data_IF_647903846356
#
_entry.id   IF_647903846356
#
_cell.length_a   1.000
_cell.length_b   1.000
_cell.length_c   1.000
_cell.angle_alpha   90.00
_cell.angle_beta   90.00
_cell.angle_gamma   90.00
#
_symmetry.space_group_name_H-M   'P 1'
#
loop_
_entity.id
_entity.type
_entity.pdbx_description
1 polymer ?
#
# COMPACT_ATOMS: atom_id res chain seq x y z
N UNK A 1 -7.66 -20.66 -24.94
CA UNK A 1 -6.69 -18.94 -25.19
C UNK A 1 -4.92 -19.54 -24.37
N UNK A 2 -3.82 -19.52 -24.95
CA UNK A 2 -2.42 -19.57 -24.30
C UNK A 2 -2.52 -18.56 -23.25
N UNK A 3 -1.69 -19.18 -22.53
CA UNK A 3 -1.64 -18.29 -21.00
C UNK A 3 -0.66 -17.18 -21.39
N UNK A 4 -0.77 -16.08 -21.96
CA UNK A 4 -0.20 -14.87 -22.80
C UNK A 4 1.09 -14.49 -21.67
N UNK A 5 2.26 -14.51 -22.46
CA UNK A 5 3.60 -13.83 -21.43
C UNK A 5 3.25 -12.27 -20.57
N UNK A 6 3.96 -12.35 -19.65
CA UNK A 6 4.26 -10.75 -18.81
C UNK A 6 4.17 -9.76 -19.72
N UNK A 7 3.40 -9.18 -19.72
CA UNK A 7 3.16 -7.68 -20.39
C UNK A 7 3.01 -8.05 -22.02
N UNK A 8 2.18 -9.13 -22.00
CA UNK A 8 1.87 -9.96 -23.48
C UNK A 8 0.93 -8.78 -23.69
N UNK A 9 -0.23 -8.49 -23.17
CA UNK A 9 -1.57 -7.80 -23.59
C UNK A 9 -1.22 -6.55 -23.68
N UNK A 10 -2.37 -5.42 -24.52
CA UNK A 10 -2.39 -3.57 -24.43
C UNK A 10 -2.68 -3.43 -22.85
N UNK A 11 -3.46 -4.04 -22.29
CA UNK A 11 -3.93 -4.29 -21.14
C UNK A 11 -3.08 -4.00 -19.69
N UNK A 12 -2.17 -4.89 -19.60
CA UNK A 12 -0.84 -5.27 -18.90
C UNK A 12 -0.18 -4.03 -19.22
N UNK A 13 0.09 -3.55 -20.60
CA UNK A 13 1.30 -2.60 -20.80
C UNK A 13 0.47 -1.34 -19.94
N UNK A 14 -0.92 -1.02 -21.08
CA UNK A 14 -1.83 0.27 -20.43
C UNK A 14 -1.45 0.34 -19.03
N UNK A 15 -1.83 -0.27 -17.93
CA UNK A 15 -2.28 -0.94 -16.58
C UNK A 15 -0.75 -0.24 -15.92
N UNK A 16 0.81 -0.79 -16.25
CA UNK A 16 1.73 -0.17 -15.87
C UNK A 16 1.99 0.99 -16.16
N UNK A 17 2.19 1.26 -17.44
CA UNK A 17 2.51 2.36 -18.38
C UNK A 17 1.11 3.65 -17.21
N UNK A 18 0.24 3.44 -17.03
CA UNK A 18 -0.66 4.73 -16.57
C UNK A 18 -0.39 4.62 -15.13
N UNK A 19 0.34 3.71 -14.33
CA UNK A 19 0.95 3.74 -12.94
C UNK A 19 2.00 4.24 -12.98
N UNK A 20 3.12 3.81 -13.64
CA UNK A 20 4.23 4.56 -13.74
C UNK A 20 4.36 5.91 -14.01
N UNK A 21 3.50 6.93 -14.97
CA UNK A 21 3.54 7.81 -15.80
C UNK A 21 2.90 8.99 -14.56
N UNK A 22 1.87 8.40 -13.71
CA UNK A 22 1.05 9.16 -13.05
C UNK A 22 2.16 9.06 -11.40
N UNK A 23 2.45 7.79 -11.57
CA UNK A 23 4.14 8.17 -10.22
C UNK A 23 5.03 9.75 -10.41
N UNK A 24 5.45 9.13 -11.59
CA UNK A 24 6.12 10.07 -12.24
C UNK A 24 6.30 11.67 -12.36
N UNK A 25 5.41 11.53 -12.87
CA UNK A 25 4.39 13.14 -12.20
C UNK A 25 4.31 14.06 -11.36
N UNK A 26 3.39 13.09 -10.34
CA UNK A 26 3.21 13.14 -8.96
C UNK A 26 4.62 13.27 -8.42
N UNK A 27 5.52 12.43 -8.34
CA UNK A 27 6.89 12.86 -7.72
C UNK A 27 7.60 13.76 -8.27
N UNK A 28 7.71 14.36 -9.43
CA UNK A 28 8.22 15.78 -10.43
C UNK A 28 7.39 17.06 -9.12
N UNK A 29 6.02 16.79 -9.11
CA UNK A 29 5.51 17.97 -8.30
C UNK A 29 6.05 17.97 -6.26
N UNK A 30 5.85 16.56 -6.11
CA UNK A 30 6.52 16.66 -4.83
C UNK A 30 7.88 17.35 -4.41
N UNK A 31 8.58 17.29 -5.35
CA UNK A 31 10.50 17.20 -5.40
C UNK A 31 10.52 18.52 -5.87
N UNK A 32 9.30 19.23 -7.03
CA UNK A 32 9.38 20.61 -7.12
C UNK A 32 8.67 21.50 -5.26
N UNK A 33 7.71 20.85 -4.91
CA UNK A 33 7.55 21.44 -3.76
C UNK A 33 8.18 21.67 -3.01
N UNK A 34 8.88 20.27 -2.78
CA UNK A 34 10.14 20.40 -1.38
C UNK A 34 11.22 21.38 -1.80
N UNK A 35 11.80 20.95 -2.78
CA UNK A 35 13.00 22.22 -3.54
C UNK A 35 12.66 23.80 -3.31
N UNK A 36 11.11 24.14 -3.62
CA UNK A 36 10.61 25.44 -3.43
C UNK A 36 10.96 26.04 -1.89
N UNK A 37 10.22 24.79 -0.85
CA UNK A 37 10.23 25.21 0.74
C UNK A 37 11.31 25.41 0.91
N UNK A 38 12.11 24.40 0.85
CA UNK A 38 13.74 23.99 1.63
C UNK A 38 14.29 25.36 1.33
N UNK A 39 14.09 26.18 0.11
CA UNK A 39 15.10 27.67 0.16
C UNK A 39 14.70 28.27 0.69
N UNK A 40 13.51 28.40 1.18
CA UNK A 40 13.17 29.54 2.18
C UNK A 40 12.83 29.10 3.18
N UNK A 41 12.27 28.07 3.97
CA UNK A 41 12.22 27.66 5.13
C UNK A 41 13.65 26.32 5.81
N UNK A 42 14.15 26.99 7.12
CA UNK A 42 15.34 25.73 7.31
C UNK A 42 13.99 24.91 7.86
N UNK A 43 13.83 23.97 7.19
CA UNK A 43 12.74 22.25 7.44
C UNK A 43 13.20 21.87 8.70
N UNK A 44 14.15 21.99 9.75
CA UNK A 44 14.62 21.49 10.93
C UNK A 44 14.49 22.38 12.42
N UNK A 45 14.33 23.41 11.50
CA UNK A 45 14.49 24.36 13.32
C UNK A 45 12.88 24.80 13.75
N UNK A 46 11.84 24.61 13.36
CA UNK A 46 10.77 23.98 13.97
C UNK A 46 9.46 23.06 13.71
N UNK A 47 8.83 22.67 14.86
CA UNK A 47 7.84 21.22 14.78
C UNK A 47 7.31 21.17 13.39
N UNK A 48 6.44 22.57 13.25
CA UNK A 48 5.72 22.57 12.03
C UNK A 48 6.55 22.33 10.65
N UNK A 49 7.38 23.06 10.57
CA UNK A 49 8.26 22.81 9.54
C UNK A 49 8.95 21.42 9.36
N UNK A 50 9.31 20.30 10.01
CA UNK A 50 9.75 18.80 10.43
C UNK A 50 8.77 18.20 10.19
N UNK A 51 7.68 18.55 10.21
CA UNK A 51 6.37 17.65 9.56
C UNK A 51 6.05 17.32 8.01
N UNK A 52 7.04 18.62 7.19
CA UNK A 52 6.53 18.84 6.18
C UNK A 52 7.35 17.75 5.08
N UNK A 53 8.39 17.58 5.33
CA UNK A 53 9.48 16.66 4.45
C UNK A 53 9.08 15.35 4.57
N UNK A 54 8.55 14.83 5.83
CA UNK A 54 7.76 13.25 6.13
C UNK A 54 6.57 13.27 5.35
N UNK A 55 5.56 13.83 5.09
CA UNK A 55 4.41 13.56 4.61
C UNK A 55 5.04 13.86 2.80
N UNK A 56 5.86 14.80 2.45
CA UNK A 56 6.09 14.54 0.99
C UNK A 56 7.10 13.18 0.81
N UNK A 57 7.60 12.86 1.51
CA UNK A 57 8.79 11.58 1.55
C UNK A 57 7.62 10.63 1.57
N UNK A 58 6.76 10.11 2.71
CA UNK A 58 5.69 9.07 2.61
C UNK A 58 5.08 9.12 1.73
N UNK A 59 4.02 10.31 0.66
CA UNK A 59 3.47 10.37 -0.26
C UNK A 59 4.32 9.66 -1.51
N UNK A 60 5.55 9.85 -1.62
CA UNK A 60 6.77 9.46 -2.65
C UNK A 60 6.79 8.53 -2.42
N UNK A 61 6.88 7.39 -1.25
CA UNK A 61 7.40 6.46 -0.86
C UNK A 61 5.66 5.26 -1.39
N UNK A 62 4.67 6.29 -1.29
CA UNK A 62 3.39 5.65 -1.39
C UNK A 62 3.30 5.29 -3.16
N UNK A 63 3.94 6.29 -3.85
CA UNK A 63 3.63 5.87 -5.22
C UNK A 63 4.72 4.98 -5.46
N UNK A 64 5.47 4.81 -5.12
CA UNK A 64 6.77 3.87 -5.54
C UNK A 64 6.20 2.62 -5.27
N UNK A 65 5.77 2.40 -3.81
CA UNK A 65 4.73 1.31 -3.33
C UNK A 65 3.60 0.96 -4.50
N UNK A 66 3.14 1.53 -5.04
CA UNK A 66 1.82 1.46 -6.13
C UNK A 66 2.43 1.08 -7.23
N UNK A 67 3.64 1.36 -7.77
CA UNK A 67 3.97 0.94 -9.24
C UNK A 67 4.49 -0.49 -8.58
N UNK A 68 5.30 -0.89 -7.80
CA UNK A 68 5.53 -1.75 -7.23
C UNK A 68 4.78 -2.85 -6.91
N UNK A 69 3.47 -2.40 -6.60
CA UNK A 69 2.82 -3.28 -6.40
C UNK A 69 1.72 -3.70 -7.93
N UNK A 70 1.56 -2.89 -8.58
CA UNK A 70 1.10 -2.90 -9.92
C UNK A 70 2.22 -4.17 -10.72
N UNK A 71 3.33 -4.20 -10.73
CA UNK A 71 4.43 -4.96 -10.94
C UNK A 71 3.67 -6.39 -10.45
N UNK A 72 3.94 -6.36 -9.72
CA UNK A 72 3.61 -7.24 -8.47
C UNK A 72 2.21 -8.08 -8.76
N UNK A 73 1.38 -7.56 -9.33
CA UNK A 73 -0.02 -7.93 -9.35
C UNK A 73 -0.19 -8.65 -11.11
N UNK A 74 0.80 -7.97 -11.41
CA UNK A 74 0.89 -8.29 -13.23
C UNK A 74 1.41 -9.76 -13.31
N UNK A 75 2.23 -9.98 -12.78
CA UNK A 75 3.81 -10.84 -12.61
C UNK A 75 2.61 -12.06 -12.07
N UNK A 76 1.96 -11.83 -10.93
CA UNK A 76 1.44 -12.93 -10.30
C UNK A 76 -0.15 -13.17 -11.01
N UNK A 77 -0.69 -12.41 -11.37
CA UNK A 77 -1.93 -12.10 -12.08
C UNK A 77 -2.74 -12.36 -11.36
N UNK A 78 -2.42 -11.41 -9.97
CA UNK A 78 -3.32 -11.65 -8.93
C UNK A 78 -4.11 -10.19 -8.68
N UNK A 79 -5.36 -11.14 -9.03
CA UNK A 79 -6.91 -10.17 -9.20
C UNK A 79 -7.45 -9.19 -8.11
N UNK A 80 -6.86 -9.79 -6.52
CA UNK A 80 -7.47 -9.49 -5.45
C UNK A 80 -6.31 -8.07 -5.35
N UNK A 81 -4.70 -8.43 -5.71
CA UNK A 81 -4.25 -7.31 -5.46
C UNK A 81 -4.48 -6.26 -6.68
N UNK A 82 -5.01 -5.72 -7.58
CA UNK A 82 -5.77 -5.32 -8.56
C UNK A 82 -6.89 -4.14 -7.51
N UNK A 83 -8.06 -5.00 -6.99
CA UNK A 83 -8.80 -4.35 -6.14
C UNK A 83 -7.77 -3.86 -5.31
N UNK A 84 -7.56 -4.10 -4.51
CA UNK A 84 -6.29 -3.90 -3.76
C UNK A 84 -5.48 -2.42 -4.31
N UNK A 85 -4.89 -2.37 -5.28
CA UNK A 85 -4.10 -0.98 -5.66
C UNK A 85 -5.65 -0.10 -5.89
N UNK A 86 -6.29 -0.57 -6.91
CA UNK A 86 -7.88 0.35 -7.01
C UNK A 86 -8.20 1.17 -5.56
N UNK A 87 -7.89 0.50 -4.42
CA UNK A 87 -8.48 1.08 -3.44
C UNK A 87 -7.65 2.17 -2.67
N UNK A 88 -6.44 1.49 -2.89
CA UNK A 88 -5.14 2.06 -2.32
C UNK A 88 -4.91 3.35 -3.11
N UNK A 89 -5.29 3.58 -4.31
CA UNK A 89 -4.98 4.81 -5.10
C UNK A 89 -6.01 5.89 -4.76
N UNK A 90 -6.99 5.12 -4.43
CA UNK A 90 -8.48 6.04 -3.98
C UNK A 90 -8.12 6.78 -2.52
N UNK A 91 -7.04 6.03 -2.10
CA UNK A 91 -6.76 6.35 -0.44
C UNK A 91 -5.76 7.60 -0.44
N UNK A 92 -4.35 7.66 -1.95
CA UNK A 92 -3.87 8.11 -2.21
C UNK A 92 -4.28 9.44 -2.60
N UNK A 93 -5.75 9.32 -3.52
CA UNK A 93 -6.21 10.68 -3.68
C UNK A 93 -6.65 11.38 -2.53
N UNK A 94 -7.09 10.90 -1.49
CA UNK A 94 -7.62 11.12 -0.60
C UNK A 94 -6.30 12.29 0.38
N UNK A 95 -5.30 11.50 0.41
CA UNK A 95 -4.18 11.49 1.53
C UNK A 95 -3.82 13.06 0.15
N UNK A 96 -3.80 13.33 -0.75
CA UNK A 96 -2.98 14.20 -1.61
C UNK A 96 -3.44 15.77 -1.42
N UNK A 97 -5.35 15.00 -1.05
CA UNK A 97 -6.28 16.63 -0.85
C UNK A 97 -6.10 16.94 0.76
N UNK A 98 -5.76 16.30 1.09
CA UNK A 98 -5.18 16.95 2.92
C UNK A 98 -4.03 17.18 2.85
N UNK A 99 -3.13 16.74 2.48
CA UNK A 99 -1.35 17.12 2.18
C UNK A 99 -1.89 18.70 1.87
N UNK A 100 -2.62 19.39 0.88
CA UNK A 100 -2.93 20.74 0.60
C UNK A 100 -3.20 21.53 1.92
N UNK A 101 -4.00 21.41 2.54
CA UNK A 101 -4.72 21.80 3.98
C UNK A 101 -3.11 21.91 4.65
N UNK A 102 -2.79 20.56 5.20
CA UNK A 102 -1.23 20.71 5.98
C UNK A 102 -0.32 21.30 5.64
N UNK A 103 -0.02 21.39 4.52
CA UNK A 103 1.13 22.29 3.55
C UNK A 103 0.72 23.55 4.45
N UNK A 104 -0.66 24.12 4.27
CA UNK A 104 -1.19 25.74 4.94
C UNK A 104 -0.82 25.69 5.88
N UNK A 105 -1.38 24.61 6.74
CA UNK A 105 -1.53 25.21 8.25
C UNK A 105 0.18 24.88 8.99
N UNK A 106 1.21 24.61 8.01
CA UNK A 106 2.51 24.25 8.88
C UNK A 106 3.13 25.34 7.84
N UNK A 107 2.83 26.31 6.97
CA UNK A 107 3.94 27.58 6.58
C UNK A 107 2.55 28.97 7.09
N UNK A 108 1.39 28.29 7.35
CA UNK A 108 0.68 30.22 8.01
C UNK A 108 0.41 29.70 9.04
N UNK A 109 0.79 30.92 10.08
CA UNK A 109 1.18 30.96 11.15
C UNK A 109 0.83 32.17 11.51
N UNK A 110 0.45 33.03 10.80
CA UNK A 110 0.27 34.69 11.15
C UNK A 110 -1.21 34.41 10.80
N UNK A 111 -2.55 35.19 11.26
CA UNK A 111 -3.50 35.96 10.94
C UNK A 111 -3.59 36.60 10.19
N UNK A 112 -4.60 37.23 9.37
CA UNK A 112 -4.48 37.90 8.16
C UNK A 112 -4.36 39.39 8.72
N UNK A 113 -4.93 39.51 9.88
CA UNK A 113 -4.61 41.35 10.86
C UNK A 113 -3.12 41.31 10.81
N UNK A 114 -2.44 40.09 11.47
CA UNK A 114 -1.17 40.87 11.73
C UNK A 114 -0.14 40.70 10.15
N UNK A 115 -0.28 39.87 8.97
CA UNK A 115 0.17 40.12 7.51
C UNK A 115 -0.24 41.72 6.94
N UNK A 116 -1.67 42.24 7.17
CA UNK A 116 -1.83 43.49 6.90
C UNK A 116 -0.52 44.41 7.80
N UNK A 117 -0.20 44.34 8.74
CA UNK A 117 0.91 45.20 9.98
C UNK A 117 2.34 44.92 9.18
N UNK A 118 2.67 43.80 9.35
CA UNK A 118 4.34 42.89 8.77
C UNK A 118 3.94 41.71 8.01
N UNK A 119 3.91 42.31 6.53
CA UNK A 119 3.91 41.31 5.91
C UNK A 119 5.26 40.10 5.83
N UNK A 120 4.95 38.70 5.99
CA UNK A 120 6.24 37.81 6.02
C UNK A 120 5.64 36.88 4.40
N UNK A 121 6.89 36.45 3.51
CA UNK A 121 6.90 35.96 2.76
C UNK A 121 6.48 34.43 2.84
N UNK A 122 6.91 33.93 3.60
CA UNK A 122 6.53 32.51 4.43
C UNK A 122 5.26 32.04 5.13
N UNK A 123 5.21 33.07 6.25
CA UNK A 123 3.88 33.26 7.27
C UNK A 123 2.22 33.53 6.69
N UNK A 124 2.53 34.40 5.75
CA UNK A 124 1.44 34.71 5.60
C UNK A 124 0.57 34.17 4.18
N UNK A 125 -0.74 34.20 4.33
CA UNK A 125 -1.48 33.85 3.14
C UNK A 125 -1.93 35.50 2.25
N UNK A 126 -1.96 34.66 0.82
CA UNK A 126 -2.32 35.53 -0.06
C UNK A 126 -1.57 35.49 -1.02
N UNK A 127 -1.34 36.39 -2.26
CA UNK A 127 -0.52 36.52 -3.33
C UNK A 127 0.87 36.89 -2.81
N UNK A 128 1.52 36.36 -3.63
CA UNK A 128 3.17 36.25 -3.05
C UNK A 128 3.62 36.18 -2.33
N UNK A 129 3.17 34.66 -1.73
CA UNK A 129 3.26 34.50 -0.77
C UNK A 129 4.22 32.66 -1.13
N UNK A 130 5.06 31.88 -0.32
CA UNK A 130 5.14 30.83 -0.44
C UNK A 130 4.18 29.72 -0.70
N UNK A 131 2.97 30.00 0.39
CA UNK A 131 2.40 28.87 0.22
C UNK A 131 1.47 28.94 -1.36
N UNK A 132 1.19 30.34 -1.55
CA UNK A 132 0.36 30.54 -2.85
C UNK A 132 1.36 29.57 -4.22
N UNK A 133 2.63 29.99 -3.99
CA UNK A 133 3.65 29.78 -4.63
C UNK A 133 3.61 28.27 -5.33
N UNK A 134 3.56 27.54 -3.82
CA UNK A 134 3.81 25.62 -4.07
C UNK A 134 2.00 25.21 -4.48
N UNK A 135 1.18 25.87 -3.50
CA UNK A 135 -0.29 25.53 -3.89
C UNK A 135 -0.84 24.47 -5.37
N UNK A 136 -0.33 25.84 -6.14
CA UNK A 136 -0.70 24.61 -7.64
C UNK A 136 -0.27 23.66 -8.04
N UNK A 137 1.08 23.32 -7.49
CA UNK A 137 1.72 21.59 -7.70
C UNK A 137 1.41 20.65 -6.64
N UNK A 138 1.15 21.46 -5.76
CA UNK A 138 0.01 20.51 -4.50
C UNK A 138 -1.47 20.31 -4.64
N UNK A 139 -1.87 21.05 -6.21
CA UNK A 139 -3.28 20.51 -6.32
C UNK A 139 -3.54 19.82 -7.70
N UNK A 140 -2.04 19.60 -8.51
CA UNK A 140 -1.85 18.82 -9.93
C UNK A 140 -1.77 17.40 -9.47
N UNK A 141 -1.22 17.31 -7.96
CA UNK A 141 -1.17 15.81 -7.73
C UNK A 141 -2.52 14.76 -7.49
N UNK A 142 -3.45 15.74 -6.82
CA UNK A 142 -4.93 14.83 -6.16
C UNK A 142 -5.74 14.69 -7.97
N UNK A 143 -5.22 15.70 -9.11
CA UNK A 143 -6.07 15.91 -9.96
C UNK A 143 -5.62 14.92 -10.70
N UNK A 144 -4.24 14.19 -11.32
CA UNK A 144 -3.83 13.19 -11.68
C UNK A 144 -3.91 12.18 -11.37
N UNK A 145 -3.76 11.91 -9.91
CA UNK A 145 -4.60 10.51 -9.33
C UNK A 145 -5.90 10.24 -9.49
N UNK A 146 -6.59 11.22 -9.52
CA UNK A 146 -8.28 11.02 -9.93
C UNK A 146 -8.31 11.03 -11.50
N UNK A 147 -7.70 11.61 -12.29
CA UNK A 147 -7.43 11.05 -13.81
C UNK A 147 -7.20 9.47 -14.11
N UNK A 148 -5.93 8.93 -13.61
CA UNK A 148 -5.70 8.19 -13.86
C UNK A 148 -6.30 6.72 -12.49
N UNK A 149 -7.41 7.02 -11.81
CA UNK A 149 -7.95 6.27 -11.01
C UNK A 149 -9.03 6.10 -11.91
N UNK A 150 -9.42 6.64 -12.96
CA UNK A 150 -10.62 6.23 -13.42
C UNK A 150 -10.26 5.60 -14.99
N UNK A 151 -9.05 5.53 -15.16
CA UNK A 151 -7.70 4.97 -16.06
C UNK A 151 -7.83 3.60 -15.73
N UNK A 152 -7.37 3.34 -14.28
CA UNK A 152 -6.88 1.97 -13.94
C UNK A 152 -8.02 1.24 -13.29
N UNK A 153 -9.25 1.81 -12.88
CA UNK A 153 -10.80 1.15 -13.12
C UNK A 153 -10.97 0.07 -14.26
N UNK A 154 -11.35 1.39 -15.52
CA UNK A 154 -11.37 0.74 -16.52
C UNK A 154 -10.41 -0.83 -17.24
N UNK A 155 -8.77 -0.39 -16.85
CA UNK A 155 -8.05 -1.10 -17.40
C UNK A 155 -8.17 -2.38 -16.32
N UNK A 156 -8.81 -2.47 -15.02
CA UNK A 156 -8.72 -3.31 -14.59
C UNK A 156 -9.83 -4.11 -14.61
N UNK A 157 -10.88 -3.67 -14.88
CA UNK A 157 -12.30 -4.43 -15.40
C UNK A 157 -11.81 -5.69 -17.21
N UNK A 158 -11.23 -5.15 -17.86
CA UNK A 158 -10.14 -6.26 -18.49
C UNK A 158 -9.16 -6.80 -18.25
N UNK A 159 -8.69 -6.20 -16.88
CA UNK A 159 -7.67 -7.47 -16.77
C UNK A 159 -8.40 -8.49 -15.97
N UNK A 160 -9.38 -8.52 -14.85
CA UNK A 160 -10.04 -9.00 -14.20
C UNK A 160 -10.28 -10.16 -15.23
N UNK A 161 -11.08 -9.83 -16.48
CA UNK A 161 -11.73 -11.00 -17.06
C UNK A 161 -10.47 -12.14 -17.95
N UNK A 162 -9.01 -11.21 -18.33
CA UNK A 162 -7.81 -11.72 -18.55
C UNK A 162 -7.57 -12.77 -17.76
N UNK A 163 -7.40 -12.59 -15.93
CA UNK A 163 -7.08 -13.33 -14.88
C UNK A 163 -7.81 -14.14 -14.80
N UNK A 164 -9.15 -13.65 -14.62
CA UNK A 164 -9.96 -14.79 -14.33
C UNK A 164 -10.17 -15.97 -15.13
N UNK A 165 -9.99 -16.26 -16.22
CA UNK A 165 -9.96 -17.05 -17.71
C UNK A 165 -8.49 -17.67 -17.08
N UNK A 166 -7.39 -17.64 -16.73
CA UNK A 166 -6.48 -17.60 -16.65
C UNK A 166 -5.64 -18.98 -15.01
N UNK A 167 -6.39 -18.20 -14.01
CA UNK A 167 -6.86 -19.09 -12.93
C UNK A 167 -7.86 -20.81 -13.09
N UNK A 168 -9.00 -20.14 -13.40
CA UNK A 168 -9.88 -21.85 -14.00
C UNK A 168 -9.24 -22.47 -14.63
N UNK A 169 -8.36 -22.34 -15.57
CA UNK A 169 -7.38 -23.06 -15.97
C UNK A 169 -6.38 -24.12 -14.54
N UNK A 170 -6.10 -23.25 -13.71
CA UNK A 170 -4.23 -23.86 -12.92
C UNK A 170 -5.46 -24.61 -11.59
N UNK A 171 -6.10 -23.86 -11.20
CA UNK A 171 -6.89 -24.82 -9.57
C UNK A 171 -7.78 -25.87 -9.88
N UNK A 172 -7.83 -26.18 -11.41
CA UNK A 172 -8.85 -27.07 -11.63
C UNK A 172 -9.97 -27.39 -10.95
N UNK A 173 -10.86 -28.25 -11.52
CA UNK A 173 -12.94 -28.15 -11.01
C UNK A 173 -13.02 -28.26 -9.68
N UNK A 174 -12.21 -28.65 -8.57
CA UNK A 174 -12.20 -28.42 -7.04
C UNK A 174 -13.05 -26.79 -6.27
N UNK A 175 -14.02 -26.65 -5.96
CA UNK A 175 -14.14 -25.70 -5.36
C UNK A 175 -13.88 -25.21 -4.40
N UNK A 176 -13.34 -26.06 -3.65
CA UNK A 176 -13.08 -25.82 -2.11
C UNK A 176 -11.65 -25.70 -2.23
N UNK A 177 -10.71 -26.13 -2.93
CA UNK A 177 -9.13 -25.95 -3.09
C UNK A 177 -9.08 -24.36 -3.71
N UNK A 178 -10.14 -24.14 -4.20
CA UNK A 178 -10.32 -22.42 -5.12
C UNK A 178 -10.85 -21.71 -4.13
N UNK A 179 -11.29 -21.66 -3.39
CA UNK A 179 -11.70 -20.87 -2.03
C UNK A 179 -10.95 -20.59 -0.91
N UNK A 180 -10.02 -21.73 -0.62
CA UNK A 180 -8.89 -21.42 0.22
C UNK A 180 -7.65 -20.79 -0.45
N UNK A 181 -7.40 -21.35 -2.14
CA UNK A 181 -6.27 -20.35 -2.60
C UNK A 181 -6.56 -19.11 -2.71
N UNK A 182 -7.86 -18.58 -2.75
CA UNK A 182 -8.59 -17.14 -2.78
C UNK A 182 -8.42 -16.35 -1.77
N UNK A 183 -7.93 -17.36 -0.60
CA UNK A 183 -7.98 -16.53 1.39
C UNK A 183 -6.61 -16.31 1.16
N UNK A 184 -5.62 -17.07 0.50
CA UNK A 184 -4.18 -17.41 0.64
C UNK A 184 -3.86 -15.96 0.33
N UNK A 185 -4.61 -15.87 -1.62
CA UNK A 185 -3.84 -14.93 -2.09
C UNK A 185 -4.88 -13.66 -1.15
N UNK A 186 -5.75 -13.22 -0.29
CA UNK A 186 -6.09 -12.39 -0.08
C UNK A 186 -5.28 -11.58 1.41
N UNK A 187 -4.53 -12.64 2.00
CA UNK A 187 -3.76 -12.97 3.12
C UNK A 187 -2.31 -12.09 2.79
N UNK A 188 -2.21 -12.65 1.66
CA UNK A 188 -0.67 -12.17 1.05
C UNK A 188 -0.92 -10.72 0.92
N UNK A 189 -2.09 -10.17 -0.25
CA UNK A 189 -2.26 -8.93 -0.59
C UNK A 189 -2.19 -7.92 0.52
N UNK A 190 -2.83 -8.47 1.34
CA UNK A 190 -3.02 -7.29 3.19
C UNK A 190 -1.97 -7.62 3.50
N UNK A 191 -1.12 -8.71 3.78
CA UNK A 191 0.46 -8.54 4.44
C UNK A 191 0.76 -7.49 3.85
N UNK A 192 1.01 -6.91 2.63
CA UNK A 192 1.94 -6.11 2.06
C UNK A 192 1.70 -4.78 1.99
N UNK A 193 -0.23 -4.48 2.25
CA UNK A 193 -0.72 -3.50 2.42
C UNK A 193 -0.17 -2.85 3.81
N UNK A 194 -0.66 -3.64 4.53
CA UNK A 194 -0.11 -3.69 6.20
C UNK A 194 1.59 -3.46 6.28
N UNK A 195 2.07 -3.81 5.75
CA UNK A 195 3.61 -3.38 5.64
C UNK A 195 3.18 -1.82 5.36
N UNK A 196 3.24 -1.84 4.05
CA UNK A 196 2.92 -0.07 3.93
C UNK A 196 2.52 0.92 5.05
N UNK A 197 1.71 0.36 5.47
CA UNK A 197 0.29 1.46 6.69
C UNK A 197 1.45 1.64 7.77
N UNK A 198 1.37 0.45 8.25
CA UNK A 198 2.33 0.33 9.10
C UNK A 198 3.58 1.22 8.83
N UNK A 199 4.49 0.94 8.03
CA UNK A 199 5.67 1.86 8.03
C UNK A 199 5.32 3.25 7.35
N UNK A 200 4.15 3.70 7.16
CA UNK A 200 3.77 4.80 7.05
C UNK A 200 3.34 6.15 7.71
N UNK A 201 2.80 4.92 9.29
CA UNK A 201 1.55 5.27 10.45
C UNK A 201 3.39 5.48 11.37
N UNK A 202 4.25 4.62 11.54
CA UNK A 202 5.74 4.71 12.54
C UNK A 202 6.15 5.82 11.70
N UNK A 203 6.30 5.80 10.41
CA UNK A 203 7.09 7.18 9.89
C UNK A 203 6.65 8.72 10.07
N UNK A 204 5.33 8.72 10.68
CA UNK A 204 4.65 9.67 11.28
C UNK A 204 4.54 9.93 12.55
N UNK A 205 4.62 8.99 12.93
CA UNK A 205 4.61 8.99 14.36
C UNK A 205 6.48 9.51 15.03
N UNK A 206 7.21 9.03 14.23
CA UNK A 206 8.34 9.12 15.00
C UNK A 206 9.01 10.68 14.97
N UNK A 207 8.45 11.48 14.04
CA UNK A 207 8.53 12.85 14.32
C UNK A 207 8.06 13.77 14.99
N UNK A 208 7.11 13.01 15.63
CA UNK A 208 6.29 13.60 16.72
C UNK A 208 6.63 13.15 18.37
N UNK A 209 7.15 11.80 18.15
CA UNK A 209 7.95 11.14 19.49
C UNK A 209 9.08 11.57 19.77
N UNK A 210 9.43 12.12 18.60
CA UNK A 210 10.83 12.75 19.04
C UNK A 210 11.25 13.65 19.97
N UNK A 211 10.10 14.06 20.26
CA UNK A 211 9.68 15.46 21.46
C UNK A 211 8.86 14.61 22.93
N UNK A 212 8.63 13.88 22.63
CA UNK A 212 8.07 13.38 24.52
C UNK A 212 9.18 11.71 24.87
N UNK A 213 8.90 11.79 26.08
CA UNK A 213 9.16 10.69 27.17
C UNK A 213 10.13 9.61 26.32
N UNK A 214 11.40 9.16 26.87
CA UNK A 214 12.47 8.43 26.68
C UNK A 214 11.71 7.07 26.68
N UNK A 215 10.94 6.80 27.05
CA UNK A 215 10.48 4.90 26.93
C UNK A 215 9.69 5.36 25.44
N UNK A 216 8.85 6.05 25.61
CA UNK A 216 7.75 6.38 24.08
C UNK A 216 8.36 6.13 22.90
N UNK A 217 9.45 7.01 23.00
CA UNK A 217 10.74 6.70 21.94
C UNK A 217 11.33 5.56 21.32
N UNK A 218 11.80 4.64 22.85
CA UNK A 218 12.85 3.41 22.43
C UNK A 218 11.47 2.50 22.07
N UNK A 219 10.48 2.65 22.74
CA UNK A 219 9.25 1.44 22.19
C UNK A 219 9.08 1.43 20.86
N UNK A 220 8.71 2.47 20.40
CA UNK A 220 8.49 3.14 19.17
C UNK A 220 9.60 2.59 18.00
N UNK A 221 10.59 2.79 18.33
CA UNK A 221 11.45 2.59 17.55
C UNK A 221 12.17 1.22 17.27
N UNK A 222 11.53 0.43 18.60
CA UNK A 222 12.33 -0.59 18.68
C UNK A 222 11.20 -1.65 17.65
N UNK A 223 9.48 -0.81 18.15
CA UNK A 223 8.95 -1.71 17.09
C UNK A 223 8.61 -1.36 16.14
N UNK A 224 9.18 -1.03 15.61
CA UNK A 224 9.56 -0.98 13.49
C UNK A 224 9.92 -2.66 13.30
N UNK A 225 10.91 -2.81 13.46
CA UNK A 225 11.67 -4.21 12.99
C UNK A 225 11.30 -5.09 13.28
N UNK A 226 10.58 -4.60 14.56
CA UNK A 226 10.10 -6.51 15.34
C UNK A 226 8.78 -6.77 14.28
N UNK A 227 7.91 -5.50 14.19
CA UNK A 227 6.42 -5.63 13.62
C UNK A 227 6.81 -6.06 11.79
N UNK A 228 7.71 -5.70 11.57
CA UNK A 228 7.84 -5.90 9.73
C UNK A 228 8.63 -7.42 9.89
N UNK A 229 9.58 -7.89 10.39
CA UNK A 229 9.93 -9.22 10.99
C UNK A 229 8.57 -10.26 11.07
N UNK A 230 8.31 -9.81 12.02
CA UNK A 230 6.65 -10.76 12.65
C UNK A 230 5.56 -10.65 11.07
N UNK A 231 5.14 -9.11 10.28
CA UNK A 231 4.82 -9.61 8.52
C UNK A 231 5.14 -10.34 7.62
N UNK A 232 6.51 -10.49 7.91
CA UNK A 232 7.72 -11.73 7.23
C UNK A 232 7.12 -13.13 7.59
N UNK A 233 7.26 -13.02 9.29
CA UNK A 233 7.05 -14.51 9.50
C UNK A 233 5.51 -14.87 9.28
N UNK A 234 4.50 -14.06 8.97
CA UNK A 234 3.14 -14.22 9.28
C UNK A 234 3.49 -14.60 7.51
N UNK A 235 3.70 -13.97 7.00
CA UNK A 235 3.63 -14.57 5.57
C UNK A 235 4.25 -15.93 5.16
N UNK A 236 5.67 -15.71 5.60
CA UNK A 236 5.92 -17.33 5.58
C UNK A 236 5.65 -18.32 6.33
N UNK A 237 4.58 -18.15 7.53
CA UNK A 237 3.89 -19.15 8.21
C UNK A 237 2.03 -19.31 7.14
N UNK A 238 1.59 -18.52 6.71
CA UNK A 238 0.65 -19.11 5.51
C UNK A 238 1.14 -19.61 4.58
N UNK A 239 2.32 -19.38 3.84
CA UNK A 239 2.96 -20.23 2.91
C UNK A 239 3.20 -21.52 2.94
N UNK A 240 3.89 -21.87 3.95
CA UNK A 240 4.41 -23.23 4.76
C UNK A 240 3.61 -24.05 5.60
N UNK A 241 2.36 -23.22 5.96
CA UNK A 241 1.33 -23.87 7.04
C UNK A 241 2.20 -24.05 8.12
N UNK A 242 2.72 -23.07 8.92
CA UNK A 242 3.58 -23.28 10.12
C UNK A 242 2.65 -22.98 11.26
N UNK A 243 2.06 -23.72 11.99
CA UNK A 243 1.01 -23.38 12.59
C UNK A 243 1.47 -22.74 14.29
N UNK A 244 2.90 -22.95 14.82
CA UNK A 244 3.29 -22.16 15.59
C UNK A 244 3.59 -20.48 15.67
N UNK A 245 4.10 -20.20 14.10
CA UNK A 245 4.23 -18.74 13.86
C UNK A 245 3.21 -18.15 13.25
N UNK A 246 2.14 -18.91 12.77
CA UNK A 246 0.95 -18.50 12.61
C UNK A 246 0.17 -17.82 13.79
N UNK A 247 -0.14 -18.38 14.59
CA UNK A 247 -0.43 -18.60 16.10
C UNK A 247 -0.09 -17.21 16.45
N UNK A 248 1.56 -17.39 16.76
CA UNK A 248 2.51 -16.00 17.33
C UNK A 248 1.63 -14.52 16.73
N UNK A 249 1.88 -14.77 15.42
CA UNK A 249 1.40 -13.48 14.30
C UNK A 249 -0.17 -12.97 14.42
N UNK A 250 -1.21 -13.93 15.08
CA UNK A 250 -2.22 -14.05 14.92
C UNK A 250 -2.69 -13.20 16.16
N UNK A 251 -1.87 -13.40 17.88
CA UNK A 251 -2.09 -12.89 18.78
C UNK A 251 -1.11 -11.50 18.74
N UNK A 252 0.00 -10.89 17.90
CA UNK A 252 0.88 -9.90 17.70
C UNK A 252 -0.32 -8.96 16.88
N UNK A 253 -1.09 -9.49 16.30
CA UNK A 253 -1.97 -8.83 15.38
C UNK A 253 -3.32 -8.16 16.50
N UNK A 254 -3.52 -8.95 17.40
CA UNK A 254 -4.63 -8.23 18.21
C UNK A 254 -3.58 -7.33 19.57
N UNK A 255 -2.47 -7.31 19.47
CA UNK A 255 -1.86 -6.60 19.97
C UNK A 255 -1.15 -5.27 19.74
N UNK A 256 -1.02 -5.38 18.47
CA UNK A 256 -1.58 -3.71 17.50
C UNK A 256 -2.55 -3.41 17.40
N UNK A 257 -3.64 -3.94 17.25
CA UNK A 257 -4.83 -3.29 17.20
C UNK A 257 -4.77 -2.45 18.49
N UNK A 258 -4.84 -3.33 19.28
CA UNK A 258 -4.80 -2.49 20.98
C UNK A 258 -4.24 -0.77 21.01
N UNK A 259 -3.07 -1.58 20.22
CA UNK A 259 -1.90 -0.50 20.06
C UNK A 259 -2.85 1.12 19.08
N UNK A 260 -3.09 0.51 17.89
CA UNK A 260 -3.67 1.52 17.03
C UNK A 260 -4.62 2.56 17.95
N UNK A 261 -5.71 1.74 18.77
CA UNK A 261 -7.01 1.96 19.17
C UNK A 261 -6.41 3.08 20.59
N UNK A 262 -5.26 2.83 21.30
CA UNK A 262 -4.44 3.37 22.30
C UNK A 262 -3.78 5.01 21.61
N UNK A 263 -3.23 4.76 20.42
CA UNK A 263 -2.67 5.72 19.33
C UNK A 263 -3.89 7.08 19.13
N UNK A 264 -4.66 6.40 18.70
CA UNK A 264 -5.82 7.48 17.95
C UNK A 264 -6.62 7.98 19.47
N UNK A 265 -6.51 7.70 20.36
CA UNK A 265 -7.24 8.65 21.52
C UNK A 265 -6.20 9.24 21.87
N UNK A 266 -4.75 8.82 21.75
CA UNK A 266 -3.99 9.49 22.37
C UNK A 266 -3.91 11.51 20.83
N UNK A 267 -4.00 11.22 19.84
CA UNK A 267 -4.30 11.98 18.81
C UNK A 267 -4.81 13.19 19.55
N UNK A 268 -6.14 13.29 20.35
CA UNK A 268 -6.95 14.00 20.36
C UNK A 268 -7.14 14.47 21.97
N UNK A 269 -6.27 13.57 22.82
CA UNK A 269 -5.71 14.22 24.31
C UNK A 269 -5.73 15.60 24.33
N UNK A 270 -6.04 16.69 25.48
CA UNK A 270 -5.79 17.69 25.68
C UNK A 270 -4.00 18.06 25.59
N UNK A 271 -3.32 17.38 26.53
CA UNK A 271 -2.23 16.97 26.64
C UNK A 271 -1.45 17.17 25.29
N UNK A 272 -1.93 16.66 24.50
CA UNK A 272 -0.78 16.22 23.22
C UNK A 272 -1.40 16.89 22.24
N UNK A 273 -2.31 18.03 22.11
CA UNK A 273 -3.28 18.24 21.20
C UNK A 273 -2.44 19.39 20.19
N UNK A 274 -1.36 19.84 20.62
CA UNK A 274 -0.57 20.71 19.91
C UNK A 274 0.57 20.35 19.11
N UNK A 275 1.02 19.12 19.72
CA UNK A 275 1.90 18.40 19.17
C UNK A 275 1.52 17.97 17.51
N UNK A 276 0.20 17.36 17.71
CA UNK A 276 -0.24 16.48 16.37
C UNK A 276 -1.06 17.43 15.36
N UNK A 277 -1.20 18.90 15.37
CA UNK A 277 -1.89 19.96 15.26
C UNK A 277 -1.81 19.83 13.25
N UNK A 278 -0.47 20.43 13.01
CA UNK A 278 -0.20 20.04 11.29
C UNK A 278 -0.55 18.66 11.04
N UNK A 279 -0.33 17.45 11.51
CA UNK A 279 -0.34 15.94 10.98
C UNK A 279 -1.58 15.48 11.81
N UNK A 280 -2.51 15.94 12.65
CA UNK A 280 -3.41 15.14 12.92
C UNK A 280 -5.02 14.75 12.13
N UNK A 281 -4.90 15.50 11.25
CA UNK A 281 -5.65 14.47 10.05
C UNK A 281 -5.41 13.60 9.23
N UNK A 282 -3.81 13.36 8.86
CA UNK A 282 -3.43 12.16 7.74
C UNK A 282 -3.02 11.51 9.00
N UNK A 283 -2.46 11.40 10.34
CA UNK A 283 -2.58 10.17 11.13
C UNK A 283 -3.49 9.75 11.42
N UNK A 284 -4.91 10.07 11.84
CA UNK A 284 -6.13 9.26 12.47
C UNK A 284 -6.42 8.73 11.20
N UNK A 285 -6.39 10.00 9.44
CA UNK A 285 -7.07 8.71 8.61
C UNK A 285 -5.71 7.55 8.39
N UNK A 286 -4.96 7.73 8.49
CA UNK A 286 -3.65 6.31 7.81
C UNK A 286 -3.97 5.49 9.06
N UNK A 287 -3.90 5.47 10.20
CA UNK A 287 -4.04 5.03 11.32
C UNK A 287 -5.21 4.26 11.49
N UNK A 288 -6.70 4.64 11.26
CA UNK A 288 -7.76 3.81 10.44
C UNK A 288 -7.85 3.39 9.80
N UNK A 289 -7.26 3.56 8.46
CA UNK A 289 -7.33 2.71 7.35
C UNK A 289 -6.01 1.82 7.91
N UNK A 290 -5.07 1.61 8.52
CA UNK A 290 -4.36 0.82 8.88
C UNK A 290 -5.11 -0.18 10.05
N UNK A 291 -5.36 0.36 10.98
CA UNK A 291 -6.21 -0.31 11.84
C UNK A 291 -7.63 -1.87 10.99
N UNK A 292 -8.06 -0.87 10.01
CA UNK A 292 -9.15 -1.86 9.45
C UNK A 292 -8.66 -3.00 8.84
N UNK A 293 -7.34 -2.22 8.01
CA UNK A 293 -6.50 -3.39 6.76
C UNK A 293 -6.01 -4.87 7.79
N UNK A 294 -5.45 -4.45 9.30
CA UNK A 294 -5.20 -5.02 10.10
C UNK A 294 -6.29 -6.06 10.90
N UNK A 295 -6.95 -5.64 11.03
CA UNK A 295 -8.03 -6.22 11.10
C UNK A 295 -8.87 -7.00 10.37
N UNK A 296 -8.65 -6.66 8.89
CA UNK A 296 -8.98 -7.89 7.75
C UNK A 296 -8.26 -9.03 7.68
N UNK A 297 -7.04 -8.47 8.04
CA UNK A 297 -5.63 -9.30 7.99
C UNK A 297 -5.87 -10.24 8.96
N UNK A 298 -6.01 -10.25 10.11
CA UNK A 298 -6.59 -11.42 11.69
C UNK A 298 -7.52 -11.69 10.92
N UNK A 299 -8.90 -11.66 10.48
CA UNK A 299 -10.22 -12.58 10.55
C UNK A 299 -9.68 -13.50 9.19
N UNK A 300 -8.97 -12.60 8.04
CA UNK A 300 -8.77 -13.71 6.89
C UNK A 300 -7.49 -14.72 7.65
N UNK A 301 -6.77 -14.44 8.33
CA UNK A 301 -5.75 -15.23 9.07
C UNK A 301 -6.43 -16.40 9.88
N UNK A 302 -7.57 -15.73 10.87
CA UNK A 302 -8.23 -17.05 11.21
C UNK A 302 -8.35 -18.32 10.25
N UNK A 303 -9.31 -17.61 9.30
CA UNK A 303 -9.64 -18.23 8.32
C UNK A 303 -8.58 -19.25 7.71
N UNK A 304 -7.65 -18.73 7.19
CA UNK A 304 -6.31 -19.23 6.74
C UNK A 304 -5.81 -20.75 7.77
N UNK A 305 -5.77 -20.02 9.02
CA UNK A 305 -5.31 -21.18 10.70
C UNK A 305 -6.19 -21.88 10.05
N UNK A 306 -7.46 -22.27 9.92
CA UNK A 306 -8.64 -22.91 9.86
C UNK A 306 -8.51 -24.20 9.12
N UNK A 307 -7.32 -23.57 7.78
CA UNK A 307 -7.61 -24.51 6.40
C UNK A 307 -6.55 -25.10 6.37
N UNK A 308 -5.76 -24.89 7.30
CA UNK A 308 -3.98 -25.27 7.13
C UNK A 308 -4.11 -27.19 7.30
N UNK A 309 -3.18 -27.93 6.36
CA UNK A 309 -3.36 -29.55 6.27
C UNK A 309 -4.20 -29.92 5.77
N UNK A 310 -4.91 -29.09 4.57
CA UNK A 310 -6.09 -29.34 3.86
C UNK A 310 -5.46 -29.81 2.40
N UNK A 311 -4.23 -30.08 2.44
CA UNK A 311 -3.70 -30.33 1.05
C UNK A 311 -3.15 -28.78 0.03
N UNK A 312 -3.26 -27.35 0.54
CA UNK A 312 -3.04 -26.45 -0.20
C UNK A 312 -1.67 -26.26 -0.66
N UNK A 313 -0.44 -26.74 0.14
CA UNK A 313 0.57 -26.62 0.38
C UNK A 313 1.17 -26.33 -0.70
N UNK A 314 0.74 -27.87 -1.66
CA UNK A 314 1.58 -28.01 -2.87
C UNK A 314 1.55 -26.85 -3.82
N UNK A 315 0.05 -26.30 -4.22
CA UNK A 315 -0.53 -25.45 -5.01
C UNK A 315 0.08 -24.01 -4.82
N UNK A 316 0.06 -24.14 -3.48
CA UNK A 316 1.07 -22.44 -2.83
C UNK A 316 2.64 -22.34 -3.52
N UNK A 317 3.02 -23.55 -3.22
CA UNK A 317 4.60 -23.83 -3.98
C UNK A 317 4.78 -23.86 -5.24
N UNK A 318 3.70 -24.62 -6.04
CA UNK A 318 4.11 -24.57 -7.40
C UNK A 318 3.71 -22.84 -8.00
N UNK A 319 2.75 -22.26 -7.41
CA UNK A 319 2.25 -20.85 -7.89
C UNK A 319 3.66 -19.65 -7.63
N UNK A 320 4.26 -20.02 -6.69
CA UNK A 320 5.73 -19.40 -6.08
C UNK A 320 6.95 -19.59 -7.27
N UNK A 321 6.88 -20.62 -7.87
CA UNK A 321 8.17 -21.40 -8.56
C UNK A 321 7.82 -21.19 -10.10
N UNK A 322 6.38 -21.02 -10.54
CA UNK A 322 6.49 -21.56 -12.27
C UNK A 322 6.18 -20.05 -12.96
N UNK A 323 6.89 -19.37 -13.29
CA UNK A 323 6.42 -18.71 -14.67
C UNK A 323 5.52 -19.84 -15.38
N UNK A 324 4.43 -19.55 -16.63
CA UNK A 324 4.12 -20.19 -17.21
C UNK A 324 4.95 -20.52 -18.27
N UNK A 325 5.43 -22.00 -18.44
CA UNK A 325 5.78 -22.33 -19.39
C UNK A 325 5.42 -21.84 -21.11
N UNK A 326 6.49 -21.28 -21.36
CA UNK A 326 6.10 -21.26 -23.36
C UNK A 326 5.73 -22.05 -23.47
N UNK A 327 4.66 -22.48 -23.97
CA UNK A 327 4.12 -23.43 -25.01
C UNK A 327 4.47 -22.58 -26.42
N UNK A 328 5.52 -22.47 -27.03
CA UNK A 328 5.85 -22.38 -28.22
C UNK A 328 4.92 -23.43 -28.80
N UNK A 329 4.01 -22.59 -29.87
CA UNK A 329 3.33 -23.03 -30.97
C UNK A 329 3.96 -24.12 -32.15
N UNK A 330 4.95 -24.70 -31.94
CA UNK A 330 5.68 -25.32 -32.96
C UNK A 330 4.47 -26.37 -33.56
N UNK A 331 4.14 -25.79 -34.79
CA UNK A 331 3.79 -26.47 -35.81
C UNK A 331 4.08 -28.39 -36.08
N UNK A 332 3.17 -28.64 -35.35
CA UNK A 332 3.85 -30.21 -35.38
C UNK A 332 2.81 -31.24 -36.57
N UNK A 333 3.43 -31.22 -38.20
CA UNK A 333 2.95 -31.93 -38.86
C UNK A 333 2.68 -33.67 -38.81
N UNK A 334 1.40 -34.04 -38.70
CA UNK A 334 1.05 -35.22 -39.43
C UNK A 334 2.45 -36.09 -38.56
N UNK A 335 1.44 -37.16 -37.50
CA UNK A 335 2.33 -38.54 -37.60
C UNK A 335 1.36 -39.06 -36.33
N UNK A 336 0.78 -40.07 -37.08
CA UNK A 336 -0.12 -41.09 -36.33
C UNK A 336 0.70 -41.86 -35.06
N UNK A 337 0.34 -41.48 -34.27
CA UNK A 337 1.09 -42.43 -32.57
C UNK A 337 0.13 -42.25 -31.57
N UNK A 338 -0.21 -43.10 -30.84
CA UNK A 338 -1.19 -42.83 -29.58
C UNK A 338 -0.03 -42.35 -28.34
N UNK A 339 -1.18 -41.45 -27.76
CA UNK A 339 0.01 -41.08 -26.49
C UNK A 339 -0.37 -42.18 -25.12
N UNK A 340 0.67 -42.43 -24.77
CA UNK A 340 0.18 -43.31 -23.41
C UNK A 340 -0.20 -42.60 -21.96
N UNK A 341 -1.81 -43.27 -21.84
CA UNK A 341 -2.44 -42.48 -20.61
C UNK A 341 -1.65 -43.38 -19.59
N UNK A 342 -1.41 -42.05 -18.69
CA UNK A 342 -0.02 -42.12 -17.19
C UNK A 342 -1.52 -42.45 -16.51
N UNK A 343 -0.91 -42.97 -15.21
CA UNK A 343 -1.65 -43.96 -14.88
C UNK A 343 -2.66 -43.49 -13.61
N UNK A 344 -3.97 -43.42 -13.48
CA UNK A 344 -4.94 -43.65 -13.11
C UNK A 344 -4.81 -43.95 -11.31
N UNK A 345 -5.34 -42.32 -10.77
CA UNK A 345 -5.63 -42.93 -9.27
C UNK A 345 -6.74 -42.94 -8.85
N UNK A 346 -6.62 -44.77 -8.61
CA UNK A 346 -8.06 -45.54 -8.20
C UNK A 346 -8.34 -44.90 -7.11
N UNK A 347 -9.31 -44.43 -6.83
CA UNK A 347 -10.22 -43.89 -5.48
C UNK A 347 -10.83 -45.06 -5.25
N UNK A 348 -10.49 -45.97 -4.35
CA UNK A 348 -11.37 -46.91 -3.22
C UNK A 348 -11.02 -46.09 -1.42
#
# INVERSE_FOLDING_TARGET
>A
MAIEPFLGTRAQKAFIATTTLQAIVVLVMVAITFGIVDKHVALRSTLNYKTLPCYLALFGLAELFQVFMAFDALRLRNVIQLFGILCFHAAMMVFAAIQVGQTKTALVTRSAAECAVNFSFVNCDGPGTLFNQVKPFLIVAPCVIGVSWVALIYLTKQLYEEFGWAIFHVVGANPRLKTMYQYYQIMICLLKFDFFFFTGVTMQLLILVLQTSEAEFGITIAAIPVVLVLLILCGLAVQREIKPIMAVSLVMMLASLSYFLYKLVRFYQPGSREQYETTRASLTITTIIAFLLLFATFAVGLRCFSDFDRGLQASKMAAAKTPPALQSKESSKSGTEGVPLGPRISIE
#
